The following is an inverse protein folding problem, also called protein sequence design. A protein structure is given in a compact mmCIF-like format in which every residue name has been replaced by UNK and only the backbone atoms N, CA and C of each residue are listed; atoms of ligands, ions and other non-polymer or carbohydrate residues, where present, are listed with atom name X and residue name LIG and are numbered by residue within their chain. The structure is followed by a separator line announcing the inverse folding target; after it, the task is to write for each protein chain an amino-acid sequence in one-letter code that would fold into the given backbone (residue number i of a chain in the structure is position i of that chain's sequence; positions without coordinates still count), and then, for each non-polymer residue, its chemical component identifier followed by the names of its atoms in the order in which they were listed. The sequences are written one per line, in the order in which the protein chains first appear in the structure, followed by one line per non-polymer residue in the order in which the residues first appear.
data_IF_847035432704
#
_entry.id   IF_847035432704
#
_cell.length_a   1.000
_cell.length_b   1.000
_cell.length_c   1.000
_cell.angle_alpha   90.00
_cell.angle_beta   90.00
_cell.angle_gamma   90.00
#
_symmetry.space_group_name_H-M   'P 1'
#
loop_
_entity.id
_entity.type
_entity.pdbx_description
1 polymer ?
#
# COMPACT_ATOMS: atom_id res chain seq x y z
N UNK A 1 7.21 28.95 -22.58
CA UNK A 1 7.66 28.96 -21.08
C UNK A 1 8.64 27.63 -21.37
N UNK A 2 10.14 28.58 -21.52
CA UNK A 2 11.57 27.05 -21.23
C UNK A 2 11.47 26.16 -19.99
N UNK A 3 11.01 25.03 -20.44
CA UNK A 3 10.97 23.81 -19.63
C UNK A 3 12.28 23.66 -18.67
N UNK A 4 12.34 24.30 -18.03
CA UNK A 4 13.91 23.97 -17.19
C UNK A 4 14.07 22.50 -16.98
N UNK A 5 14.29 22.00 -18.04
CA UNK A 5 15.00 20.67 -17.64
C UNK A 5 16.49 20.47 -16.58
N UNK A 6 15.94 19.70 -15.57
CA UNK A 6 17.02 19.18 -14.27
C UNK A 6 17.87 19.21 -15.15
N UNK A 7 19.54 18.87 -14.81
CA UNK A 7 20.69 18.63 -15.33
C UNK A 7 21.16 17.68 -14.41
N UNK A 8 20.51 17.38 -13.42
CA UNK A 8 21.36 16.78 -12.03
C UNK A 8 21.25 15.35 -12.62
N UNK A 9 22.58 15.26 -12.57
CA UNK A 9 22.30 13.49 -13.10
C UNK A 9 22.21 13.02 -11.87
N UNK A 10 22.94 13.03 -10.70
CA UNK A 10 22.52 12.05 -9.88
C UNK A 10 21.08 11.98 -9.42
N UNK A 11 20.64 12.46 -8.91
CA UNK A 11 19.04 13.06 -8.55
C UNK A 11 17.83 12.70 -9.54
N UNK A 12 18.57 12.11 -11.03
CA UNK A 12 17.90 12.08 -11.80
C UNK A 12 18.10 10.16 -12.18
N UNK A 13 18.98 10.01 -11.62
CA UNK A 13 19.55 8.27 -11.71
C UNK A 13 18.58 8.01 -10.44
N UNK A 14 18.89 8.71 -9.43
CA UNK A 14 17.89 8.22 -7.79
C UNK A 14 16.52 7.89 -8.17
N UNK A 15 16.02 9.10 -9.14
CA UNK A 15 14.61 9.00 -9.16
C UNK A 15 14.09 7.59 -10.79
N UNK A 16 15.28 7.61 -11.23
CA UNK A 16 14.50 6.98 -12.73
C UNK A 16 14.96 5.21 -12.20
N UNK A 17 15.82 5.27 -10.77
CA UNK A 17 15.21 3.70 -9.94
C UNK A 17 14.47 3.72 -9.30
N UNK A 18 13.51 4.38 -9.28
CA UNK A 18 12.30 4.51 -8.11
C UNK A 18 12.48 4.43 -7.26
N UNK A 19 13.45 5.14 -6.15
CA UNK A 19 14.21 5.15 -4.87
C UNK A 19 14.20 6.38 -4.36
N UNK A 20 12.57 6.82 -3.71
CA UNK A 20 12.12 7.81 -2.83
C UNK A 20 12.74 7.42 -1.55
N UNK A 21 13.72 6.18 -1.27
CA UNK A 21 13.77 5.74 0.35
C UNK A 21 15.42 6.46 0.21
N UNK A 22 16.11 7.48 0.69
CA UNK A 22 17.35 7.76 1.03
C UNK A 22 17.86 7.42 2.56
N UNK A 23 17.20 6.46 3.17
CA UNK A 23 18.00 5.79 4.16
C UNK A 23 18.95 5.46 4.04
N UNK A 24 19.31 4.47 3.14
CA UNK A 24 20.85 4.22 2.51
C UNK A 24 21.65 4.72 1.84
N UNK A 25 21.64 6.38 1.72
CA UNK A 25 22.79 7.21 1.29
C UNK A 25 23.69 7.55 2.57
N UNK A 26 24.82 8.21 2.42
CA UNK A 26 25.29 8.78 3.31
C UNK A 26 24.71 10.16 3.72
N UNK A 27 24.91 11.07 4.99
CA UNK A 27 24.60 11.77 5.42
C UNK A 27 24.68 13.02 4.48
N UNK A 28 25.98 13.23 4.05
CA UNK A 28 26.32 14.03 2.86
C UNK A 28 25.58 14.39 1.69
N UNK A 29 25.36 13.33 1.32
CA UNK A 29 24.95 12.87 -0.20
C UNK A 29 23.45 12.87 0.61
N UNK A 30 22.12 12.46 1.10
CA UNK A 30 21.29 13.03 1.63
C UNK A 30 20.92 14.48 1.91
N UNK A 31 22.10 15.31 2.22
CA UNK A 31 21.70 16.89 2.56
C UNK A 31 21.86 17.26 0.85
N UNK A 32 22.62 17.19 0.19
CA UNK A 32 22.75 17.65 -1.18
C UNK A 32 21.14 17.19 -1.81
N UNK A 33 21.12 15.99 -1.67
CA UNK A 33 19.51 15.55 -2.32
C UNK A 33 18.26 16.19 -1.83
N UNK A 34 18.10 16.60 -0.39
CA UNK A 34 17.03 17.25 0.27
C UNK A 34 17.01 18.87 -0.31
N UNK A 35 18.19 19.77 -0.32
CA UNK A 35 18.34 20.45 -0.59
C UNK A 35 17.93 20.89 -2.29
N UNK A 36 18.28 20.11 -2.81
CA UNK A 36 18.10 19.90 -4.63
C UNK A 36 16.71 19.74 -4.76
N UNK A 37 15.68 18.71 -3.91
CA UNK A 37 14.43 18.53 -3.86
C UNK A 37 13.36 19.92 -3.82
N UNK A 38 14.45 21.00 -2.27
CA UNK A 38 13.66 22.26 -2.54
C UNK A 38 14.07 22.84 -3.17
N UNK A 39 14.90 22.47 -3.75
CA UNK A 39 14.93 24.05 -4.80
C UNK A 39 14.44 23.99 -6.22
N UNK A 40 14.43 22.54 -6.73
CA UNK A 40 13.91 21.81 -7.86
C UNK A 40 12.59 21.66 -7.82
N UNK A 41 11.77 22.45 -8.40
CA UNK A 41 10.10 22.40 -8.35
C UNK A 41 9.95 20.80 -9.31
N UNK A 42 10.56 21.08 -10.14
CA UNK A 42 10.35 19.60 -11.54
C UNK A 42 11.12 17.93 -10.56
N UNK A 43 11.93 18.06 -9.60
CA UNK A 43 12.40 16.88 -9.25
C UNK A 43 11.32 16.53 -8.17
N UNK A 44 10.93 17.22 -7.29
CA UNK A 44 10.43 17.73 -6.24
C UNK A 44 8.85 17.28 -6.63
N UNK A 45 8.05 17.71 -7.31
CA UNK A 45 6.97 16.90 -8.39
C UNK A 45 7.31 15.78 -8.68
N UNK A 46 8.21 15.23 -9.63
CA UNK A 46 8.30 13.86 -9.68
C UNK A 46 8.70 12.55 -8.69
N UNK A 47 9.41 13.24 -7.65
CA UNK A 47 9.58 12.21 -6.34
C UNK A 47 8.10 12.41 -5.83
N UNK A 48 7.56 13.78 -5.37
CA UNK A 48 5.69 13.04 -5.01
C UNK A 48 5.08 12.46 -6.01
N UNK A 49 4.90 12.47 -7.24
CA UNK A 49 4.37 11.49 -8.12
C UNK A 49 4.71 10.23 -7.96
N UNK A 50 5.65 9.76 -8.12
CA UNK A 50 6.14 7.75 -7.67
C UNK A 50 5.92 7.98 -6.75
N UNK A 51 5.91 8.50 -5.45
CA UNK A 51 5.80 8.16 -3.78
C UNK A 51 4.41 8.24 -4.03
N UNK A 52 3.53 8.77 -4.59
CA UNK A 52 2.03 8.72 -4.72
C UNK A 52 1.70 7.36 -5.44
N UNK A 53 2.09 7.22 -6.59
CA UNK A 53 1.61 5.91 -7.04
C UNK A 53 1.84 4.79 -6.29
N UNK A 54 3.40 4.67 -6.04
CA UNK A 54 3.54 3.74 -4.98
C UNK A 54 2.42 3.39 -4.06
N UNK A 55 2.34 4.34 -3.36
CA UNK A 55 1.30 4.35 -1.80
C UNK A 55 -0.28 3.93 -2.19
N UNK A 56 -0.65 4.68 -3.60
CA UNK A 56 -1.79 4.23 -4.12
C UNK A 56 -2.10 3.04 -4.53
N UNK A 57 -0.86 2.03 -5.06
CA UNK A 57 -1.26 0.82 -5.88
C UNK A 57 -0.98 -0.25 -4.41
N UNK A 58 -0.41 0.34 -3.11
CA UNK A 58 0.15 -1.00 -2.04
C UNK A 58 -1.44 -0.33 -1.38
N UNK A 59 -2.43 0.54 -1.62
CA UNK A 59 -3.44 0.82 -0.66
C UNK A 59 -4.51 0.19 -1.76
N UNK A 60 -4.59 -0.11 -2.82
CA UNK A 60 -5.34 -0.55 -3.71
C UNK A 60 -5.41 -1.92 -3.56
N UNK A 61 -4.05 -2.58 -3.86
CA UNK A 61 -4.02 -4.01 -3.14
C UNK A 61 -3.95 -4.62 -2.56
N UNK A 62 -4.07 -3.68 -0.97
CA UNK A 62 -4.24 -3.90 0.45
C UNK A 62 -6.34 -4.25 0.16
N UNK A 63 -6.23 -3.18 -0.28
CA UNK A 63 -8.04 -3.04 -0.61
C UNK A 63 -9.01 -4.45 -1.18
N UNK A 64 -8.18 -4.27 -2.11
CA UNK A 64 -8.58 -5.87 -2.87
C UNK A 64 -8.43 -6.74 -1.97
N UNK A 65 -7.22 -7.08 -1.42
CA UNK A 65 -7.13 -8.39 -0.29
C UNK A 65 -8.35 -8.37 0.85
N UNK A 66 -8.70 -7.06 1.25
CA UNK A 66 -9.39 -7.27 2.30
C UNK A 66 -11.16 -7.62 1.75
N UNK A 67 -11.55 -6.77 0.88
CA UNK A 67 -12.81 -6.89 0.07
C UNK A 67 -12.96 -8.12 -0.35
N UNK A 68 -11.95 -9.01 -1.21
CA UNK A 68 -11.94 -10.49 -1.29
C UNK A 68 -11.99 -11.28 0.04
N UNK A 69 -11.60 -11.08 0.74
CA UNK A 69 -11.55 -11.98 1.93
C UNK A 69 -12.94 -11.91 2.63
N UNK A 70 -13.30 -10.27 2.93
CA UNK A 70 -14.76 -10.16 3.07
C UNK A 70 -15.90 -10.95 2.10
N UNK A 71 -15.49 -10.80 1.26
CA UNK A 71 -16.22 -11.39 0.22
C UNK A 71 -17.21 -12.92 0.05
N UNK A 72 -15.86 -13.77 0.45
CA UNK A 72 -15.56 -15.15 0.87
C UNK A 72 -16.22 -15.22 2.34
N UNK A 73 -15.69 -14.73 3.43
CA UNK A 73 -16.50 -14.60 4.70
C UNK A 73 -18.18 -14.73 4.25
N UNK A 74 -18.81 -13.47 3.83
CA UNK A 74 -19.72 -13.62 3.49
C UNK A 74 -20.66 -15.09 2.58
N UNK A 75 -20.13 -15.45 1.62
CA UNK A 75 -20.63 -16.26 1.16
C UNK A 75 -20.24 -17.44 2.23
N UNK A 76 -19.53 -17.56 3.15
CA UNK A 76 -19.67 -18.90 3.76
C UNK A 76 -20.57 -18.98 5.21
N UNK A 77 -21.23 -17.52 5.13
CA UNK A 77 -21.97 -17.03 6.12
C UNK A 77 -23.28 -16.91 5.93
N UNK A 78 -23.67 -16.39 4.83
CA UNK A 78 -24.73 -15.97 4.30
C UNK A 78 -25.39 -17.05 3.66
N UNK A 79 -26.02 -18.14 4.06
CA UNK A 79 -26.65 -19.45 3.98
C UNK A 79 -28.13 -18.29 3.18
N UNK A 80 -28.98 -17.39 3.52
CA UNK A 80 -30.06 -17.18 2.10
C UNK A 80 -29.79 -16.70 1.07
N UNK A 81 -28.30 -16.82 0.48
CA UNK A 81 -29.02 -16.56 -0.73
C UNK A 81 -28.89 -17.49 -1.66
N UNK A 82 -28.92 -18.64 -1.09
CA UNK A 82 -29.71 -19.91 -1.61
C UNK A 82 -31.21 -19.45 -2.36
N UNK A 83 -32.47 -18.94 -1.58
CA UNK A 83 -33.45 -19.01 -2.07
C UNK A 83 -33.60 -17.74 -3.06
N UNK A 84 -32.90 -16.95 -3.00
CA UNK A 84 -33.02 -15.42 -3.96
C UNK A 84 -32.12 -16.76 -5.59
N UNK A 85 -31.39 -17.40 -5.51
CA UNK A 85 -30.89 -17.71 -6.67
C UNK A 85 -31.07 -18.86 -7.80
N UNK A 86 -31.99 -19.66 -7.16
CA UNK A 86 -32.86 -21.01 -7.23
C UNK A 86 -33.96 -20.36 -8.03
N UNK A 87 -34.64 -19.27 -7.40
CA UNK A 87 -35.82 -19.03 -8.07
C UNK A 87 -36.07 -17.11 -9.07
N UNK A 88 -35.31 -17.16 -9.02
CA UNK A 88 -34.45 -16.16 -10.09
C UNK A 88 -33.77 -17.05 -11.09
N UNK A 89 -33.14 -17.56 -11.41
CA UNK A 89 -31.89 -18.32 -12.41
C UNK A 89 -32.17 -19.17 -12.93
N UNK A 90 -33.11 -20.24 -12.15
CA UNK A 90 -33.13 -21.59 -13.02
C UNK A 90 -32.04 -22.60 -12.68
N UNK A 91 -30.67 -22.25 -12.50
CA UNK A 91 -29.44 -22.57 -12.14
C UNK A 91 -29.56 -23.86 -11.16
N UNK A 92 -29.16 -24.77 -11.66
CA UNK A 92 -28.61 -26.02 -10.20
C UNK A 92 -27.90 -25.60 -9.72
N UNK A 93 -28.05 -25.19 -8.11
CA UNK A 93 -27.97 -24.33 -6.95
C UNK A 93 -26.51 -25.00 -6.62
N UNK A 94 -25.91 -26.11 -6.60
CA UNK A 94 -25.33 -27.09 -5.83
C UNK A 94 -23.70 -26.52 -6.91
N UNK A 95 -23.72 -26.27 -8.00
CA UNK A 95 -22.91 -26.30 -9.31
C UNK A 95 -22.53 -24.40 -8.86
N UNK A 96 -23.87 -23.84 -8.84
CA UNK A 96 -22.93 -22.22 -8.76
C UNK A 96 -22.52 -21.62 -7.22
N UNK A 97 -22.98 -22.28 -6.23
CA UNK A 97 -22.14 -22.21 -5.38
C UNK A 97 -20.59 -23.01 -4.92
N UNK A 98 -20.30 -23.74 -5.75
CA UNK A 98 -19.25 -23.73 -6.26
C UNK A 98 -18.47 -23.10 -6.99
N UNK A 99 -18.93 -22.99 -7.96
CA UNK A 99 -18.44 -21.87 -8.58
C UNK A 99 -17.94 -20.52 -7.90
N UNK A 100 -19.03 -20.04 -7.20
CA UNK A 100 -19.01 -18.77 -6.90
C UNK A 100 -18.11 -18.86 -5.32
N UNK A 101 -17.61 -19.92 -4.97
CA UNK A 101 -16.57 -19.54 -3.86
C UNK A 101 -15.36 -20.26 -4.12
N UNK A 102 -14.69 -21.19 -5.38
CA UNK A 102 -13.81 -21.18 -6.25
C UNK A 102 -13.28 -19.75 -7.13
N UNK A 103 -14.26 -19.32 -7.46
CA UNK A 103 -13.75 -17.72 -7.66
C UNK A 103 -13.40 -17.09 -6.96
N UNK A 104 -14.62 -16.86 -5.52
CA UNK A 104 -14.02 -16.38 -4.34
C UNK A 104 -12.32 -16.42 -3.90
N UNK A 105 -12.09 -17.78 -3.66
CA UNK A 105 -10.87 -18.22 -3.46
C UNK A 105 -9.80 -17.75 -4.28
N UNK A 106 -10.45 -17.96 -5.36
CA UNK A 106 -9.28 -17.74 -6.71
C UNK A 106 -8.85 -16.08 -6.47
N UNK A 107 -9.82 -15.28 -6.38
CA UNK A 107 -9.78 -13.72 -6.14
C UNK A 107 -9.05 -13.48 -5.05
N UNK A 108 -9.13 -14.56 -3.67
CA UNK A 108 -8.15 -14.03 -2.51
C UNK A 108 -6.93 -13.82 -3.01
N UNK A 109 -6.25 -15.72 -3.56
CA UNK A 109 -5.25 -15.88 -4.08
C UNK A 109 -4.71 -14.92 -4.56
N UNK A 110 -5.22 -14.70 -5.82
CA UNK A 110 -4.99 -13.47 -7.25
C UNK A 110 -4.39 -11.99 -6.37
N UNK A 111 -5.34 -11.43 -5.30
CA UNK A 111 -4.84 -10.38 -4.60
C UNK A 111 -4.06 -10.31 -3.93
N UNK A 112 -3.79 -11.63 -3.13
CA UNK A 112 -2.44 -11.42 -1.82
C UNK A 112 -1.20 -11.69 -2.97
N UNK A 113 -1.24 -12.32 -4.21
CA UNK A 113 -0.20 -12.13 -4.76
C UNK A 113 0.10 -11.07 -5.47
N UNK A 114 -0.88 -10.40 -5.99
CA UNK A 114 -0.67 -8.98 -6.76
C UNK A 114 0.07 -8.41 -5.28
N UNK A 115 -0.70 -8.32 -4.05
CA UNK A 115 -0.38 -7.11 -2.67
C UNK A 115 1.12 -7.54 -2.32
N UNK A 116 1.50 -9.21 -2.47
CA UNK A 116 3.17 -9.20 -1.97
C UNK A 116 4.39 -8.73 -3.14
N UNK A 117 3.70 -8.99 -4.03
CA UNK A 117 4.67 -8.55 -5.69
C UNK A 117 4.63 -7.21 -5.49
N UNK A 118 3.61 -5.82 -5.13
CA UNK A 118 3.45 -4.53 -5.11
C UNK A 118 4.54 -4.14 -4.25
N UNK A 119 3.91 -4.84 -2.97
CA UNK A 119 5.08 -4.61 -1.74
C UNK A 119 6.59 -5.25 -1.51
N UNK A 120 6.84 -5.83 -2.08
CA UNK A 120 8.16 -6.02 -2.70
C UNK A 120 8.53 -5.49 -4.13
N UNK A 121 8.17 -5.08 -4.85
CA UNK A 121 8.67 -3.94 -6.16
C UNK A 121 8.70 -3.22 -5.53
N UNK A 122 7.97 -2.45 -4.78
CA UNK A 122 7.82 -1.04 -3.94
C UNK A 122 8.82 -0.61 -2.65
N UNK A 123 9.53 0.23 -2.58
CA UNK A 123 10.14 1.06 -1.08
C UNK A 123 8.68 1.30 -0.40
N UNK A 124 7.34 1.32 -0.72
CA UNK A 124 6.44 2.08 0.18
C UNK A 124 6.07 1.66 1.32
N UNK A 125 6.40 0.04 1.50
CA UNK A 125 6.43 -0.66 3.37
C UNK A 125 7.37 0.15 3.86
N UNK A 126 8.43 -0.10 3.86
CA UNK A 126 9.41 0.94 4.77
C UNK A 126 9.29 2.33 4.96
N UNK A 127 9.01 3.03 3.87
CA UNK A 127 8.53 4.17 4.04
C UNK A 127 7.16 4.66 4.71
N UNK A 128 6.30 3.76 4.49
CA UNK A 128 5.01 3.88 5.64
C UNK A 128 5.39 2.93 6.59
N UNK A 129 6.66 2.56 7.35
CA UNK A 129 6.43 2.02 8.51
C UNK A 129 7.15 2.87 9.15
N UNK A 130 7.95 3.30 8.18
CA UNK A 130 9.57 4.62 8.60
C UNK A 130 8.32 5.68 9.54
N UNK A 131 7.35 5.86 8.62
CA UNK A 131 5.77 7.36 9.35
C UNK A 131 5.47 6.86 10.26
N UNK A 132 4.72 5.52 10.21
CA UNK A 132 4.00 4.78 11.51
C UNK A 132 4.86 4.80 12.76
N UNK A 133 6.21 4.23 12.61
CA UNK A 133 7.18 4.49 13.53
C UNK A 133 7.70 5.76 14.53
N UNK A 134 7.51 6.78 13.67
CA UNK A 134 7.41 7.98 13.89
C UNK A 134 6.70 8.63 14.61
N UNK A 135 5.29 8.70 14.19
CA UNK A 135 4.13 9.08 14.87
C UNK A 135 3.75 7.99 16.11
N UNK A 136 3.91 6.61 15.83
CA UNK A 136 3.56 6.07 17.24
C UNK A 136 4.89 6.56 18.50
N UNK A 137 6.07 7.17 17.79
CA UNK A 137 6.77 8.08 19.05
C UNK A 137 6.59 8.87 19.93
N UNK A 138 5.63 10.06 18.80
CA UNK A 138 4.96 11.09 18.90
C UNK A 138 3.49 10.76 19.96
N UNK A 139 3.15 10.25 19.55
CA UNK A 139 1.28 9.38 19.93
C UNK A 139 2.38 9.09 21.66
N UNK A 140 3.27 8.11 21.76
CA UNK A 140 4.14 7.55 22.69
C UNK A 140 4.62 8.77 23.76
N UNK A 141 5.22 9.92 23.44
CA UNK A 141 5.26 10.95 23.94
C UNK A 141 4.44 11.74 24.37
N UNK A 142 2.92 11.97 23.83
CA UNK A 142 2.00 12.26 24.54
C UNK A 142 1.02 11.70 25.64
N UNK A 143 1.65 10.39 25.54
CA UNK A 143 0.53 9.48 26.63
C UNK A 143 0.73 9.99 27.82
N UNK A 144 -0.16 9.77 28.74
CA UNK A 144 0.05 10.38 30.25
C UNK A 144 0.91 8.94 30.98
N UNK A 145 1.82 9.26 31.85
CA UNK A 145 2.68 8.40 32.73
C UNK A 145 1.92 7.30 33.18
N UNK A 146 0.70 7.53 33.62
CA UNK A 146 -0.23 6.75 34.09
C UNK A 146 -0.18 5.76 33.22
N UNK A 147 -0.31 5.64 31.92
CA UNK A 147 -0.92 4.62 30.85
C UNK A 147 0.73 3.38 30.67
N UNK A 148 1.73 4.51 31.15
CA UNK A 148 3.36 4.16 30.69
C UNK A 148 3.36 3.09 31.26
N UNK A 149 3.04 3.08 32.41
CA UNK A 149 3.23 2.40 33.87
C UNK A 149 2.51 0.92 33.74
N UNK A 150 1.46 0.65 32.98
CA UNK A 150 0.64 -0.34 32.33
C UNK A 150 1.34 -1.66 31.76
N UNK A 151 2.18 -1.30 31.12
CA UNK A 151 3.08 -1.65 30.08
C UNK A 151 3.61 -3.29 30.23
N UNK A 152 3.37 -4.26 30.04
CA UNK A 152 3.92 -5.14 30.77
C UNK A 152 5.35 -5.44 29.78
N UNK A 153 6.36 -5.56 31.03
CA UNK A 153 7.93 -5.84 30.38
C UNK A 153 8.35 -6.70 29.59
#
# INVERSE_FOLDING_TARGET
MAKNRCNDRVVGAILASWRYDISGISPEMRRDYEQHLADCTQCSARQKFHRGLDVTLLVLTGLSVFFSVFALAVLMHVKPLEHVAVNMLGLDMFDMYHMLVSAAIAGVCFSVIAFALVAMATPAPTYLSGIAAERAKLIEARLPDAIKSLRPR
#
